data_IF_880751357674
#
_entry.id   IF_880751357674
#
_cell.length_a   1.000
_cell.length_b   1.000
_cell.length_c   1.000
_cell.angle_alpha   90.00
_cell.angle_beta   90.00
_cell.angle_gamma   90.00
#
_symmetry.space_group_name_H-M   'P 1'
#
loop_
_entity.id
_entity.type
_entity.pdbx_description
1 polymer ?
#
# COMPACT_ATOMS: atom_id res chain seq x y z
N UNK A 1 6.50 7.69 -5.33
CA UNK A 1 7.03 9.91 -5.45
C UNK A 1 5.60 10.63 -5.34
N UNK A 2 5.68 11.43 -4.71
CA UNK A 2 4.78 12.37 -4.40
C UNK A 2 4.68 13.22 -5.64
N UNK A 3 6.30 13.66 -6.35
CA UNK A 3 6.24 14.37 -7.21
C UNK A 3 6.35 15.98 -6.49
N UNK A 4 6.03 16.07 -5.48
CA UNK A 4 5.98 17.39 -4.52
C UNK A 4 6.89 18.56 -5.26
N UNK A 5 8.00 17.94 -5.13
CA UNK A 5 9.35 19.16 -5.95
C UNK A 5 8.79 20.03 -7.25
N UNK A 6 8.11 19.13 -8.03
CA UNK A 6 7.77 20.09 -9.17
C UNK A 6 6.88 21.48 -9.07
N UNK A 7 6.20 21.99 -8.00
CA UNK A 7 5.01 22.56 -7.80
C UNK A 7 4.51 23.26 -8.45
N UNK A 8 3.80 21.89 -8.54
CA UNK A 8 2.23 21.67 -9.54
C UNK A 8 1.14 22.19 -8.51
N UNK A 9 1.08 22.14 -7.19
CA UNK A 9 0.10 22.61 -6.55
C UNK A 9 -0.26 21.62 -5.67
N UNK A 10 -1.29 22.10 -4.37
CA UNK A 10 -1.43 20.86 -4.17
C UNK A 10 -2.07 19.54 -4.54
N UNK A 11 -3.04 19.80 -5.49
CA UNK A 11 -4.30 18.97 -6.06
C UNK A 11 -3.17 18.18 -6.86
N UNK A 12 -1.87 18.22 -7.35
CA UNK A 12 -1.50 17.52 -8.01
C UNK A 12 -1.17 16.57 -7.08
N UNK A 13 -0.78 16.47 -5.98
CA UNK A 13 0.27 16.01 -4.90
C UNK A 13 -0.65 15.09 -4.52
N UNK A 14 -2.18 15.43 -4.43
CA UNK A 14 -2.73 14.53 -3.89
C UNK A 14 -3.40 13.48 -4.96
N UNK A 15 -3.47 14.10 -6.30
CA UNK A 15 -4.14 12.96 -7.31
C UNK A 15 -2.71 12.16 -7.51
N UNK A 16 -1.77 12.84 -7.64
CA UNK A 16 -0.51 11.45 -8.07
C UNK A 16 -0.08 10.39 -6.62
N UNK A 17 -0.19 10.57 -5.59
CA UNK A 17 -0.51 9.70 -4.35
C UNK A 17 -1.60 8.75 -4.46
N UNK A 18 -2.78 9.71 -4.54
CA UNK A 18 -3.98 8.64 -3.76
C UNK A 18 -4.84 8.12 -5.02
N UNK A 19 -4.30 8.38 -6.35
CA UNK A 19 -4.86 7.75 -7.47
C UNK A 19 -3.35 6.83 -8.12
N UNK A 20 -2.20 6.59 -7.81
CA UNK A 20 -1.27 5.72 -8.38
C UNK A 20 -1.32 4.77 -8.47
N UNK A 21 -0.84 4.31 -9.29
CA UNK A 21 -1.05 2.53 -9.54
C UNK A 21 -0.48 1.90 -9.20
N UNK A 22 0.63 1.63 -8.48
CA UNK A 22 1.45 1.42 -7.74
C UNK A 22 0.80 1.14 -6.20
N UNK A 23 -0.39 2.35 -5.67
CA UNK A 23 -0.60 2.57 -3.91
C UNK A 23 -1.02 1.68 -3.62
N UNK A 24 -0.60 0.31 -2.78
CA UNK A 24 -1.26 -1.07 -2.61
C UNK A 24 -0.11 -0.87 -0.88
N UNK A 25 -0.58 -1.57 -0.13
CA UNK A 25 -0.26 -2.33 0.92
C UNK A 25 1.32 -2.14 1.11
N UNK A 26 1.93 -1.67 1.83
CA UNK A 26 3.31 -1.54 2.63
C UNK A 26 3.96 -0.60 1.13
N UNK A 27 2.84 0.20 0.56
CA UNK A 27 4.08 1.44 0.05
C UNK A 27 4.43 2.55 0.50
N UNK A 28 5.65 2.86 0.41
CA UNK A 28 6.47 4.16 0.85
C UNK A 28 6.00 5.05 0.03
N UNK A 29 5.41 6.27 0.56
CA UNK A 29 5.29 7.44 -0.21
C UNK A 29 6.19 8.63 -0.12
N UNK A 30 7.78 9.01 -1.28
CA UNK A 30 8.11 9.79 -0.72
C UNK A 30 7.85 11.07 -1.12
N UNK A 31 7.92 12.19 0.14
CA UNK A 31 7.93 13.38 0.17
C UNK A 31 9.01 14.33 0.80
N UNK A 32 8.95 15.55 0.34
CA UNK A 32 10.11 16.37 0.88
C UNK A 32 9.52 17.37 1.22
N UNK A 33 10.23 17.82 2.85
CA UNK A 33 9.47 18.45 4.17
C UNK A 33 9.54 20.08 3.53
N UNK A 34 10.79 20.34 2.64
CA UNK A 34 10.61 21.34 2.08
C UNK A 34 9.88 21.78 0.92
N UNK A 35 9.16 21.34 0.57
CA UNK A 35 8.59 21.47 -1.12
C UNK A 35 7.55 22.55 -0.70
N UNK A 36 7.37 23.25 -1.73
CA UNK A 36 6.29 24.55 -1.46
C UNK A 36 4.76 24.27 -0.94
N UNK A 37 4.17 23.05 -1.75
CA UNK A 37 3.05 22.46 -1.00
C UNK A 37 2.57 21.31 0.02
N UNK A 38 4.08 21.10 -0.04
CA UNK A 38 3.37 19.93 1.27
C UNK A 38 2.86 19.95 1.60
N UNK A 39 3.35 20.77 3.09
CA UNK A 39 3.02 21.13 4.39
C UNK A 39 1.19 21.67 4.03
N UNK A 40 0.70 22.21 2.90
CA UNK A 40 -0.72 22.37 2.86
C UNK A 40 -1.46 21.46 2.40
N UNK A 41 -0.61 20.55 1.61
CA UNK A 41 -1.23 19.14 1.26
C UNK A 41 -1.50 17.91 2.39
N UNK A 42 -0.58 17.73 2.78
CA UNK A 42 -0.52 16.99 4.36
C UNK A 42 -2.02 16.30 4.83
N UNK A 43 -2.52 17.24 5.54
CA UNK A 43 -3.85 16.99 6.21
C UNK A 43 -4.87 16.16 5.27
N UNK A 44 -4.94 16.46 3.83
CA UNK A 44 -5.45 15.93 3.10
C UNK A 44 -5.35 14.71 2.63
N UNK A 45 -3.73 14.38 2.67
CA UNK A 45 -3.29 13.27 2.01
C UNK A 45 -3.22 11.83 2.99
N UNK A 46 -3.60 12.65 4.31
CA UNK A 46 -3.22 11.62 5.41
C UNK A 46 -4.74 11.14 5.69
N UNK A 47 -5.67 11.98 5.02
CA UNK A 47 -6.99 11.86 5.38
C UNK A 47 -7.87 10.81 4.30
N UNK A 48 -7.46 11.60 3.29
CA UNK A 48 -7.74 10.71 2.25
C UNK A 48 -7.34 8.78 2.46
N UNK A 49 -5.93 8.84 2.59
CA UNK A 49 -5.22 7.39 2.97
C UNK A 49 -5.67 7.06 3.47
N UNK A 50 -6.72 7.34 4.77
CA UNK A 50 -7.22 6.52 5.81
C UNK A 50 -8.92 6.46 5.54
N UNK A 51 -8.96 7.55 4.66
CA UNK A 51 -10.47 6.50 3.79
C UNK A 51 -10.64 5.82 3.26
N UNK A 52 -9.68 5.17 2.22
CA UNK A 52 -8.66 4.00 1.49
C UNK A 52 -8.34 2.85 2.44
N UNK A 53 -8.58 3.08 3.68
CA UNK A 53 -8.69 1.83 4.48
C UNK A 53 -7.07 1.76 4.84
N UNK A 54 -6.10 2.68 4.62
CA UNK A 54 -4.57 2.70 4.70
C UNK A 54 -4.63 2.81 6.06
N UNK A 55 -3.39 2.00 7.06
CA UNK A 55 -2.79 2.66 8.14
C UNK A 55 -1.37 3.25 7.87
N UNK A 56 -1.18 4.18 8.56
CA UNK A 56 0.23 5.29 8.53
C UNK A 56 1.14 4.76 9.84
N UNK A 57 2.17 3.96 9.53
CA UNK A 57 3.11 3.29 10.34
C UNK A 57 4.52 4.13 9.95
N UNK A 58 5.55 3.85 11.11
CA UNK A 58 6.95 3.97 10.72
C UNK A 58 7.38 3.34 10.03
N UNK A 59 8.43 3.35 9.49
CA UNK A 59 9.86 2.37 8.90
C UNK A 59 10.07 1.53 9.69
N UNK A 60 9.92 1.24 10.92
CA UNK A 60 10.67 0.43 12.15
C UNK A 60 8.98 -0.49 12.09
N UNK A 61 8.29 -0.23 12.01
CA UNK A 61 6.98 -1.28 11.53
C UNK A 61 6.41 -1.51 10.66
N UNK A 62 6.85 -1.45 9.41
CA UNK A 62 7.07 -1.45 8.27
C UNK A 62 8.28 -3.06 7.10
N UNK A 63 9.16 -2.93 7.94
CA UNK A 63 10.18 -3.33 7.39
C UNK A 63 10.03 -4.75 8.46
N UNK A 64 10.33 -6.08 7.44
CA UNK A 64 10.65 -7.12 8.42
C UNK A 64 12.12 -7.28 8.31
N UNK A 65 12.37 -8.02 9.18
CA UNK A 65 14.13 -7.76 9.28
C UNK A 65 14.71 -9.36 8.88
N UNK A 66 13.78 -10.16 9.02
CA UNK A 66 13.76 -11.71 8.96
C UNK A 66 12.88 -12.15 8.54
N UNK A 67 13.02 -13.59 7.20
CA UNK A 67 12.10 -14.46 6.97
C UNK A 67 10.94 -13.72 6.30
N UNK A 68 11.24 -13.07 4.77
CA UNK A 68 10.76 -11.97 4.15
C UNK A 68 11.46 -12.42 2.41
N UNK A 69 10.12 -12.26 1.78
CA UNK A 69 10.77 -12.32 0.32
C UNK A 69 10.94 -11.27 -0.41
N UNK A 70 11.16 -10.61 -1.36
CA UNK A 70 11.17 -9.08 -1.78
C UNK A 70 11.10 -9.75 -3.80
N UNK A 71 9.74 -8.61 -3.82
CA UNK A 71 9.68 -8.45 -5.10
C UNK A 71 10.09 -7.85 -6.28
N UNK A 72 9.76 -8.06 -7.50
CA UNK A 72 10.58 -7.11 -8.69
C UNK A 72 10.32 -5.99 -8.13
N UNK A 73 9.31 -5.53 -7.13
CA UNK A 73 8.97 -3.75 -7.32
C UNK A 73 9.71 -3.50 -6.10
N UNK A 74 10.74 -4.13 -5.10
CA UNK A 74 11.12 -4.22 -4.11
C UNK A 74 10.47 -4.33 -2.70
N UNK A 75 9.31 -4.41 -2.93
CA UNK A 75 8.20 -4.92 -1.66
C UNK A 75 8.99 -6.54 -0.73
N UNK A 76 8.59 -6.25 0.33
CA UNK A 76 8.63 -7.56 1.06
C UNK A 76 7.60 -8.18 1.56
N UNK A 77 7.64 -9.40 1.72
CA UNK A 77 6.29 -10.36 1.85
C UNK A 77 7.14 -11.54 2.49
N UNK A 78 6.23 -11.39 4.17
CA UNK A 78 6.62 -12.53 5.06
C UNK A 78 6.91 -13.81 5.01
N UNK A 79 6.94 -14.77 4.81
CA UNK A 79 7.46 -15.85 4.21
C UNK A 79 5.94 -16.29 5.70
N UNK A 80 5.13 -17.20 5.15
CA UNK A 80 4.67 -17.94 5.83
C UNK A 80 3.21 -17.87 6.42
N UNK A 81 2.67 -16.26 5.93
CA UNK A 81 1.56 -15.64 6.58
C UNK A 81 0.30 -15.26 5.29
N UNK A 82 0.78 -15.72 4.25
CA UNK A 82 0.02 -15.27 2.94
C UNK A 82 -0.73 -16.64 2.31
N UNK A 83 -0.33 -17.88 3.14
CA UNK A 83 -0.92 -18.75 2.54
C UNK A 83 -2.24 -19.17 3.01
N UNK A 84 -2.78 -18.51 3.23
CA UNK A 84 -4.10 -18.68 4.13
C UNK A 84 -5.59 -17.50 3.60
N UNK A 85 -5.69 -17.28 2.19
CA UNK A 85 -7.02 -16.71 1.81
C UNK A 85 -7.21 -17.44 0.69
N UNK A 86 -7.18 -18.60 0.21
CA UNK A 86 -7.75 -19.65 -1.07
C UNK A 86 -8.71 -20.28 -0.55
N UNK A 87 -9.66 -20.60 -0.81
CA UNK A 87 -10.87 -21.44 -0.30
C UNK A 87 -10.51 -23.00 -0.29
N UNK A 88 -11.54 -23.45 0.87
CA UNK A 88 -12.03 -24.99 0.73
C UNK A 88 -12.71 -24.91 -0.65
N UNK A 89 -12.92 -25.52 -1.70
CA UNK A 89 -13.82 -26.44 -3.21
C UNK A 89 -14.69 -27.09 -2.14
N UNK A 90 -15.75 -26.90 -2.27
CA UNK A 90 -16.98 -27.98 -1.72
C UNK A 90 -17.56 -28.34 -3.04
N UNK A 91 -16.86 -29.69 -3.18
CA UNK A 91 -17.30 -30.52 -4.61
C UNK A 91 -17.07 -32.00 -4.63
N UNK A 92 -17.33 -32.58 -3.28
CA UNK A 92 -17.09 -33.96 -3.47
C UNK A 92 -18.61 -34.56 -2.86
N UNK A 93 -19.46 -34.48 -3.16
CA UNK A 93 -20.44 -35.69 -3.22
C UNK A 93 -21.17 -36.25 -4.48
N UNK A 94 -20.45 -37.27 -4.77
CA UNK A 94 -21.20 -38.47 -5.92
C UNK A 94 -21.29 -39.64 -5.15
N UNK A 95 -22.76 -39.60 -4.87
CA UNK A 95 -23.38 -40.68 -4.29
C UNK A 95 -24.36 -41.43 -5.95
N UNK A 96 -23.37 -42.61 -5.71
CA UNK A 96 -23.71 -43.97 -7.27
C UNK A 96 -24.48 -44.17 -6.22
N UNK A 97 -25.96 -44.34 -6.72
CA UNK A 97 -26.93 -45.28 -6.53
C UNK A 97 -27.55 -45.64 -7.77
N UNK A 98 -27.33 -46.93 -8.30
CA UNK A 98 -27.76 -47.82 -9.03
C UNK A 98 -27.00 -49.32 -9.19
#
# INVERSE_FOLDING_TARGET
DSLDWKDYGVSSILTTVLEHKHLGNGSIILCHNGAKYTAEALEQLITGLKEKGYTLVTMSELIYKDNYEMDVEGRQHQNGKDSQSAEPDSSANTSQAG
#
